data_IF_282977064356
#
_entry.id   IF_282977064356
#
_cell.length_a   1.000
_cell.length_b   1.000
_cell.length_c   1.000
_cell.angle_alpha   90.00
_cell.angle_beta   90.00
_cell.angle_gamma   90.00
#
_symmetry.space_group_name_H-M   'P 1'
#
loop_
_entity.id
_entity.type
_entity.pdbx_description
1 polymer ?
#
# COMPACT_ATOMS: atom_id res chain seq x y z
N UNK A 1 -10.23 -19.09 -30.48
CA UNK A 1 -10.53 -20.39 -29.98
C UNK A 1 -10.52 -20.34 -28.56
N UNK A 2 -11.36 -20.65 -27.33
CA UNK A 2 -10.87 -20.45 -26.00
C UNK A 2 -10.65 -21.78 -25.78
N UNK A 3 -9.53 -21.88 -25.21
CA UNK A 3 -9.02 -23.23 -24.61
C UNK A 3 -9.58 -23.39 -22.90
N UNK A 4 -10.66 -24.71 -23.06
CA UNK A 4 -11.29 -25.01 -22.29
C UNK A 4 -10.28 -25.36 -21.23
N UNK A 5 -10.33 -25.23 -19.88
CA UNK A 5 -9.71 -25.79 -18.53
C UNK A 5 -9.09 -24.83 -17.80
N UNK A 6 -8.73 -23.47 -17.56
CA UNK A 6 -8.08 -22.98 -16.86
C UNK A 6 -9.17 -21.76 -15.84
N UNK A 7 -9.50 -22.21 -15.18
CA UNK A 7 -10.03 -21.77 -14.10
C UNK A 7 -9.21 -19.96 -13.47
N UNK A 8 -10.10 -19.23 -14.18
CA UNK A 8 -9.23 -17.93 -13.40
C UNK A 8 -8.71 -18.03 -12.58
N UNK A 9 -7.75 -17.79 -12.06
CA UNK A 9 -7.67 -17.63 -10.52
C UNK A 9 -8.26 -15.85 -10.16
N UNK A 10 -9.07 -16.12 -9.11
CA UNK A 10 -9.66 -15.14 -8.51
C UNK A 10 -8.99 -14.86 -7.31
N UNK A 11 -8.44 -13.69 -6.94
CA UNK A 11 -7.53 -13.35 -5.74
C UNK A 11 -7.98 -11.84 -5.07
N UNK A 12 -9.37 -11.70 -4.13
CA UNK A 12 -9.19 -10.97 -3.59
C UNK A 12 -8.67 -9.84 -2.52
N UNK A 13 -8.32 -8.77 -2.42
CA UNK A 13 -7.87 -8.11 -1.14
C UNK A 13 -8.94 -7.58 -0.33
N UNK A 14 -9.28 -8.35 1.27
CA UNK A 14 -9.57 -7.45 1.66
C UNK A 14 -9.41 -6.17 2.26
N UNK A 15 -10.16 -5.06 2.65
CA UNK A 15 -9.54 -3.49 2.53
C UNK A 15 -10.19 -3.34 3.48
N UNK A 16 -11.29 -4.13 3.90
CA UNK A 16 -11.89 -4.04 5.46
C UNK A 16 -11.28 -3.98 6.51
N UNK A 17 -11.32 -3.20 7.53
CA UNK A 17 -10.32 -3.08 9.27
C UNK A 17 -11.20 -4.47 9.91
N UNK A 18 -12.75 -4.61 9.89
CA UNK A 18 -13.30 -5.78 10.43
C UNK A 18 -14.21 -6.83 9.35
N UNK A 19 -13.16 -8.05 9.31
CA UNK A 19 -13.72 -9.23 9.14
C UNK A 19 -13.29 -10.32 9.71
N UNK A 20 -14.12 -11.76 10.31
CA UNK A 20 -14.23 -12.03 11.48
C UNK A 20 -12.96 -13.59 10.67
N UNK A 21 -12.99 -13.59 9.30
CA UNK A 21 -12.78 -14.57 8.90
C UNK A 21 -10.86 -14.70 9.29
N UNK A 22 -10.69 -13.19 9.36
CA UNK A 22 -9.15 -12.98 9.72
C UNK A 22 -8.90 -12.36 10.48
N UNK A 23 -7.32 -12.09 11.42
CA UNK A 23 -6.77 -11.56 12.24
C UNK A 23 -6.51 -10.00 12.32
N UNK A 24 -7.03 -9.55 12.92
CA UNK A 24 -7.31 -8.38 13.50
C UNK A 24 -5.60 -6.93 12.87
N UNK A 25 -4.74 -7.68 13.34
CA UNK A 25 -3.34 -7.60 13.01
C UNK A 25 -3.15 -7.69 11.17
N UNK A 26 -3.58 -8.45 10.62
CA UNK A 26 -3.52 -8.76 9.36
C UNK A 26 -4.00 -7.31 8.07
N UNK A 27 -5.99 -7.37 9.04
CA UNK A 27 -6.70 -6.74 8.68
C UNK A 27 -5.68 -4.83 8.53
N UNK A 28 -5.14 -4.44 9.82
CA UNK A 28 -4.43 -3.34 9.59
C UNK A 28 -3.40 -2.63 8.82
N UNK A 29 -2.45 -4.45 8.51
CA UNK A 29 -1.55 -4.13 7.50
C UNK A 29 -1.92 -4.33 5.82
N UNK A 30 -3.31 -4.57 5.63
CA UNK A 30 -4.27 -5.09 4.58
C UNK A 30 -3.37 -6.36 3.99
N UNK A 31 -3.17 -6.92 4.79
CA UNK A 31 -2.83 -8.35 4.26
C UNK A 31 -3.73 -10.10 4.13
N UNK A 32 -4.82 -9.22 4.23
CA UNK A 32 -5.79 -10.41 4.24
C UNK A 32 -6.41 -10.56 2.65
N UNK A 33 -6.68 -11.91 2.08
CA UNK A 33 -6.96 -12.52 1.07
C UNK A 33 -7.90 -13.69 0.76
N UNK A 34 -8.54 -13.25 -0.24
CA UNK A 34 -9.98 -14.68 -0.09
C UNK A 34 -9.63 -15.19 -1.38
N UNK A 35 -9.04 -16.61 -1.80
CA UNK A 35 -9.07 -16.84 -3.31
C UNK A 35 -9.68 -17.75 -4.01
N UNK A 36 -10.58 -17.52 -4.80
CA UNK A 36 -11.51 -18.27 -5.54
C UNK A 36 -12.96 -18.34 -4.54
N UNK A 37 -13.04 -16.70 -3.65
CA UNK A 37 -14.31 -16.64 -3.00
C UNK A 37 -14.29 -17.92 -1.57
N UNK A 38 -13.28 -18.96 -1.62
CA UNK A 38 -13.77 -19.86 -0.41
C UNK A 38 -12.15 -19.93 0.20
N UNK A 39 -11.27 -19.70 -0.37
CA UNK A 39 -9.82 -19.87 0.30
C UNK A 39 -9.15 -18.84 1.10
N UNK A 40 -8.84 -19.07 2.39
CA UNK A 40 -8.40 -17.64 3.27
C UNK A 40 -7.16 -17.88 3.55
N UNK A 41 -6.01 -16.37 3.41
CA UNK A 41 -5.24 -16.16 3.34
C UNK A 41 -4.54 -15.10 4.45
N UNK A 42 -3.34 -15.14 4.85
CA UNK A 42 -3.50 -14.01 5.93
C UNK A 42 -2.25 -13.51 5.54
N UNK A 43 -1.19 -12.80 5.17
CA UNK A 43 0.24 -12.14 5.16
C UNK A 43 0.30 -11.31 5.93
N UNK A 44 1.38 -11.34 7.08
CA UNK A 44 1.42 -10.85 8.33
C UNK A 44 2.99 -10.51 7.84
N UNK A 45 3.00 -9.08 7.68
CA UNK A 45 4.58 -8.24 8.00
C UNK A 45 4.51 -8.46 9.22
N UNK A 46 6.03 -8.92 9.50
CA UNK A 46 6.66 -9.25 10.65
C UNK A 46 8.63 -8.36 10.79
N UNK A 47 8.57 -8.02 10.14
CA UNK A 47 9.44 -6.75 9.36
C UNK A 47 9.80 -5.66 8.41
N UNK A 48 11.00 -5.13 7.89
CA UNK A 48 10.97 -4.16 7.33
C UNK A 48 11.52 -4.47 6.00
N UNK A 49 11.19 -6.21 6.25
CA UNK A 49 11.51 -6.60 4.87
C UNK A 49 10.91 -8.10 4.80
N UNK A 50 10.17 -9.05 5.69
CA UNK A 50 9.80 -9.82 5.74
C UNK A 50 8.50 -9.80 6.09
N UNK A 51 7.55 -11.18 5.92
CA UNK A 51 5.98 -11.54 6.12
C UNK A 51 6.00 -12.90 6.34
N UNK A 52 4.96 -13.40 7.33
CA UNK A 52 4.79 -14.55 7.51
C UNK A 52 3.41 -14.54 6.95
N UNK A 53 3.08 -15.88 5.47
CA UNK A 53 1.94 -16.32 5.08
C UNK A 53 1.19 -17.75 6.02
N UNK A 54 -0.11 -17.45 5.80
CA UNK A 54 -0.85 -18.57 6.27
C UNK A 54 -1.89 -18.38 5.24
N UNK A 55 -2.63 -20.02 5.51
CA UNK A 55 -3.44 -19.80 4.22
C UNK A 55 -4.40 -21.65 4.35
N UNK A 56 -5.24 -22.24 3.65
CA UNK A 56 -5.51 -23.68 4.10
C UNK A 56 -4.90 -24.22 2.81
N UNK A 57 -4.32 -23.83 1.54
CA UNK A 57 -3.92 -24.34 0.15
C UNK A 57 -2.69 -24.12 -0.13
N UNK A 58 -1.62 -24.65 0.14
CA UNK A 58 -0.10 -24.07 -0.39
C UNK A 58 0.40 -23.75 -2.12
N UNK A 59 -1.22 -23.86 -2.66
CA UNK A 59 -0.96 -24.45 -3.77
C UNK A 59 -0.83 -22.40 -4.57
N UNK A 60 -1.67 -22.06 -3.97
CA UNK A 60 -1.38 -20.64 -4.50
C UNK A 60 -1.06 -19.34 -3.35
N UNK A 61 -0.37 -19.98 -2.32
CA UNK A 61 0.86 -18.93 -1.80
C UNK A 61 1.68 -18.36 -3.13
N UNK A 62 1.89 -18.48 -3.84
CA UNK A 62 2.85 -17.58 -4.48
C UNK A 62 2.06 -16.44 -5.16
N UNK A 63 1.17 -17.23 -5.74
CA UNK A 63 -0.10 -16.44 -6.65
C UNK A 63 -0.67 -15.07 -5.09
N UNK A 64 -0.66 -15.19 -4.33
CA UNK A 64 -0.99 -14.51 -3.28
C UNK A 64 -0.09 -13.31 -2.65
N UNK A 65 1.56 -13.98 -3.17
CA UNK A 65 2.69 -13.23 -2.17
C UNK A 65 2.82 -12.41 -3.40
N UNK A 66 2.82 -12.93 -4.91
CA UNK A 66 2.72 -11.73 -5.78
C UNK A 66 1.84 -10.74 -5.72
N UNK A 67 0.23 -11.08 -5.60
CA UNK A 67 -0.39 -9.56 -5.59
C UNK A 67 -0.50 -8.95 -4.07
N UNK A 68 0.13 -9.43 -3.20
CA UNK A 68 0.54 -8.84 -1.90
C UNK A 68 1.46 -7.66 -2.16
N UNK A 69 2.54 -8.27 -2.93
CA UNK A 69 3.87 -7.38 -3.11
C UNK A 69 3.37 -6.12 -4.19
N UNK A 70 3.00 -6.42 -4.97
CA UNK A 70 2.15 -5.57 -5.55
C UNK A 70 1.87 -3.89 -4.78
N UNK A 71 1.59 -4.13 -3.70
CA UNK A 71 1.61 -2.94 -2.78
C UNK A 71 2.22 -2.83 -1.43
N UNK A 72 3.30 -3.67 -1.26
CA UNK A 72 4.50 -3.99 -0.46
C UNK A 72 5.92 -4.47 -1.03
N UNK A 73 6.27 -3.71 -1.91
CA UNK A 73 7.37 -3.99 -2.38
C UNK A 73 9.01 -4.75 -2.07
N UNK A 74 8.99 -3.76 -1.17
CA UNK A 74 10.18 -3.95 0.13
C UNK A 74 9.61 -5.36 1.00
N UNK A 75 8.91 -5.83 1.04
CA UNK A 75 8.74 -7.44 1.54
C UNK A 75 9.32 -8.12 0.55
N UNK A 76 10.37 -8.67 0.90
CA UNK A 76 10.83 -9.54 -0.21
C UNK A 76 11.37 -11.03 0.37
N UNK A 77 10.91 -11.40 1.91
CA UNK A 77 11.17 -12.52 2.38
C UNK A 77 9.78 -13.00 2.89
N UNK A 78 9.37 -14.18 2.48
CA UNK A 78 8.12 -14.82 2.67
C UNK A 78 7.96 -16.14 3.70
N UNK A 79 7.40 -16.48 4.71
CA UNK A 79 8.08 -17.37 5.74
C UNK A 79 6.65 -18.15 5.71
N UNK A 80 6.10 -19.69 5.70
CA UNK A 80 5.11 -20.14 6.25
C UNK A 80 5.26 -19.89 8.38
N UNK A 81 4.05 -20.61 8.11
CA UNK A 81 3.72 -20.37 10.53
C UNK A 81 5.18 -21.45 10.78
N UNK A 82 6.17 -22.43 10.39
CA UNK A 82 7.31 -23.14 10.94
C UNK A 82 8.34 -22.30 10.66
N UNK A 83 8.33 -21.52 9.70
CA UNK A 83 9.26 -20.65 9.56
C UNK A 83 10.38 -20.69 8.17
N UNK A 84 9.26 -21.68 7.48
CA UNK A 84 10.54 -22.81 6.21
C UNK A 84 10.11 -21.41 5.44
N UNK A 85 10.68 -20.72 4.70
CA UNK A 85 10.89 -20.66 3.36
C UNK A 85 9.91 -20.96 1.87
N UNK A 86 9.11 -19.55 1.73
CA UNK A 86 8.42 -19.80 0.90
C UNK A 86 8.51 -19.19 -0.50
N UNK A 87 8.52 -17.72 -0.06
CA UNK A 87 9.26 -17.11 -1.70
C UNK A 87 10.43 -16.00 -0.91
N UNK A 88 11.68 -15.93 -2.02
CA UNK A 88 12.62 -14.92 -1.47
C UNK A 88 12.40 -14.08 -3.04
N UNK A 89 12.74 -12.63 -2.69
CA UNK A 89 12.94 -11.58 -4.23
C UNK A 89 13.92 -11.18 -3.93
N UNK A 90 14.29 -10.65 -4.83
CA UNK A 90 15.58 -9.52 -4.70
C UNK A 90 15.67 -8.10 -3.95
N UNK A 91 16.65 -8.30 -3.23
CA UNK A 91 16.72 -7.19 -1.92
C UNK A 91 16.36 -5.88 -2.25
N UNK A 92 15.39 -5.09 -1.81
CA UNK A 92 15.27 -3.85 -1.83
C UNK A 92 15.36 -2.70 -0.45
N UNK A 93 16.59 -2.45 -0.87
CA UNK A 93 17.35 -1.26 0.05
C UNK A 93 16.36 -0.50 0.13
N UNK A 94 16.28 -0.12 1.59
CA UNK A 94 15.44 0.72 2.63
C UNK A 94 16.40 2.12 2.63
N UNK A 95 16.13 3.51 2.90
CA UNK A 95 16.61 4.31 3.37
C UNK A 95 15.72 4.91 4.05
N UNK A 96 16.56 6.46 4.75
CA UNK A 96 15.71 7.25 5.33
C UNK A 96 15.40 8.66 4.53
N UNK A 97 14.36 9.53 4.63
CA UNK A 97 14.04 10.63 3.95
C UNK A 97 12.90 11.64 5.01
N UNK A 98 13.48 12.40 5.09
CA UNK A 98 12.74 13.41 5.84
C UNK A 98 11.50 13.69 5.27
N UNK A 99 9.95 13.38 5.63
CA UNK A 99 8.75 13.95 5.26
C UNK A 99 8.55 14.97 4.75
N UNK A 100 9.54 16.28 4.94
CA UNK A 100 9.28 17.36 4.08
C UNK A 100 9.76 17.67 2.67
N UNK A 101 10.91 16.28 2.28
CA UNK A 101 11.57 16.07 1.39
C UNK A 101 10.54 15.59 0.08
N UNK A 102 9.82 14.88 0.49
CA UNK A 102 8.60 13.62 -0.02
C UNK A 102 7.17 14.75 -0.78
N UNK A 103 7.27 14.41 -1.64
CA UNK A 103 6.15 15.36 -2.87
C UNK A 103 5.32 14.15 -2.98
N UNK A 104 4.16 14.77 -2.14
CA UNK A 104 2.67 13.64 -2.35
C UNK A 104 2.01 13.52 -3.38
N UNK A 105 2.01 12.11 -4.11
CA UNK A 105 0.88 12.29 -5.01
C UNK A 105 -0.79 12.51 -5.10
N UNK A 106 -0.96 12.57 -3.55
CA UNK A 106 -2.49 12.52 -3.53
C UNK A 106 -2.52 13.95 -2.58
N UNK A 107 -4.01 14.37 -2.78
CA UNK A 107 -4.23 15.39 -1.50
C UNK A 107 -4.95 15.27 -0.88
N UNK A 108 -5.87 14.61 -0.48
CA UNK A 108 -6.77 14.22 0.89
C UNK A 108 -6.86 13.11 1.25
N UNK A 109 -6.74 13.11 2.76
CA UNK A 109 -6.36 12.21 3.19
C UNK A 109 -8.17 11.93 4.35
N UNK A 110 -8.46 10.30 4.41
CA UNK A 110 -9.31 10.24 5.21
C UNK A 110 -9.37 9.85 6.68
N UNK A 111 -10.70 10.58 7.21
CA UNK A 111 -10.28 10.99 8.96
C UNK A 111 -10.13 9.63 9.52
N UNK A 112 -11.11 8.58 9.17
CA UNK A 112 -11.55 7.23 9.70
C UNK A 112 -10.15 6.82 9.33
N UNK A 113 -9.56 6.44 8.18
CA UNK A 113 -8.71 5.60 7.94
C UNK A 113 -7.07 6.13 8.79
N UNK A 114 -6.87 7.45 8.95
CA UNK A 114 -6.09 7.74 9.64
C UNK A 114 -6.26 7.37 10.87
N UNK A 115 -7.72 7.34 11.55
CA UNK A 115 -7.47 6.77 13.32
C UNK A 115 -7.10 5.44 13.06
N UNK A 116 -7.72 4.68 12.50
CA UNK A 116 -7.01 3.44 12.26
C UNK A 116 -5.57 2.44 12.18
N UNK A 117 -5.38 3.69 10.92
CA UNK A 117 -3.94 3.74 10.62
C UNK A 117 -2.70 4.45 12.08
N UNK A 118 -3.28 5.29 12.77
CA UNK A 118 -2.42 5.93 14.09
C UNK A 118 -2.68 4.82 15.05
N UNK A 119 -3.19 3.44 14.57
CA UNK A 119 -3.48 2.73 15.94
C UNK A 119 -2.05 2.26 16.09
N UNK A 120 -0.97 1.80 15.04
CA UNK A 120 0.01 1.17 14.76
C UNK A 120 1.27 1.67 14.33
N UNK A 121 1.27 2.87 14.27
CA UNK A 121 2.41 3.87 13.58
C UNK A 121 2.90 4.64 14.72
N UNK A 122 4.06 3.89 15.22
CA UNK A 122 5.06 4.43 16.34
C UNK A 122 5.93 4.81 16.06
N UNK A 123 6.83 4.21 15.07
CA UNK A 123 7.98 4.48 14.74
C UNK A 123 8.22 5.00 13.21
N UNK A 124 9.40 5.26 13.13
CA UNK A 124 9.54 5.25 11.01
C UNK A 124 9.36 4.00 10.47
N UNK A 125 10.08 2.64 11.41
CA UNK A 125 10.26 1.37 10.58
C UNK A 125 8.77 1.02 10.72
N UNK A 126 7.81 1.48 10.81
CA UNK A 126 6.14 1.71 10.74
C UNK A 126 5.81 2.30 8.97
N UNK A 127 6.42 2.95 8.82
CA UNK A 127 6.65 3.68 7.88
C UNK A 127 7.11 3.65 6.52
N UNK A 128 7.25 2.60 5.91
CA UNK A 128 7.74 2.35 4.81
C UNK A 128 7.19 2.87 3.11
N UNK A 129 7.97 3.35 2.37
CA UNK A 129 7.02 4.72 1.39
C UNK A 129 8.07 4.38 0.34
N UNK A 130 6.99 3.88 -0.93
CA UNK A 130 7.36 3.81 -2.31
C UNK A 130 7.45 4.67 -2.61
N UNK A 131 8.95 5.59 -3.08
CA UNK A 131 8.90 6.70 -4.07
C UNK A 131 9.68 6.32 -5.28
N UNK A 132 9.37 7.55 -6.26
CA UNK A 132 9.81 7.39 -7.53
C UNK A 132 10.52 9.03 -7.28
N UNK A 133 11.21 9.26 -8.26
CA UNK A 133 12.24 10.48 -8.80
C UNK A 133 11.28 10.73 -10.26
N UNK A 134 10.71 12.07 -10.05
CA UNK A 134 10.70 12.92 -11.14
C UNK A 134 11.25 14.28 -11.31
N UNK A 135 11.93 14.30 -12.53
CA UNK A 135 13.10 16.06 -12.55
C UNK A 135 13.52 15.73 -11.42
N UNK A 136 13.62 16.67 -10.41
CA UNK A 136 14.23 16.96 -9.03
C UNK A 136 13.62 16.74 -7.80
N UNK A 137 12.28 16.17 -8.00
CA UNK A 137 11.04 15.90 -6.91
C UNK A 137 11.34 14.27 -6.84
N UNK A 138 11.14 14.47 -5.43
CA UNK A 138 11.36 13.03 -4.75
C UNK A 138 9.55 12.77 -4.02
N UNK A 139 8.85 11.67 -5.09
CA UNK A 139 7.38 11.75 -5.09
C UNK A 139 7.21 10.18 -4.65
N UNK A 140 5.70 10.68 -3.59
CA UNK A 140 5.59 9.24 -3.09
C UNK A 140 4.44 8.48 -4.03
N UNK A 141 4.75 7.49 -4.30
CA UNK A 141 3.80 6.91 -5.08
C UNK A 141 2.61 6.36 -4.47
N UNK A 142 2.60 5.88 -3.16
CA UNK A 142 1.34 5.72 -2.03
C UNK A 142 1.95 5.57 -0.78
N UNK A 143 1.06 5.91 0.32
CA UNK A 143 1.28 5.56 1.75
C UNK A 143 1.37 7.03 2.17
N UNK A 144 0.28 7.88 1.74
CA UNK A 144 -0.22 9.29 2.05
C UNK A 144 -0.71 9.22 3.08
N UNK A 145 -1.53 8.36 3.77
CA UNK A 145 -1.89 7.78 4.96
C UNK A 145 -1.08 8.19 6.16
N UNK A 146 0.07 7.56 5.57
CA UNK A 146 0.83 7.00 6.74
C UNK A 146 1.67 8.12 6.94
N UNK A 147 1.96 8.54 5.99
CA UNK A 147 2.80 10.12 6.02
C UNK A 147 2.05 11.00 6.96
N UNK A 148 0.97 10.83 6.64
CA UNK A 148 0.15 12.37 7.27
C UNK A 148 0.04 12.08 8.83
N UNK A 149 0.12 10.66 8.94
CA UNK A 149 -0.25 10.44 10.60
C UNK A 149 1.19 10.20 11.33
N UNK A 150 2.86 10.23 10.35
CA UNK A 150 3.79 10.16 10.95
C UNK A 150 4.23 11.43 10.94
N UNK A 151 3.87 12.35 10.42
CA UNK A 151 3.69 13.76 10.79
C UNK A 151 3.58 14.32 11.54
N UNK A 152 1.83 13.90 11.98
CA UNK A 152 1.20 14.53 13.43
C UNK A 152 1.38 14.11 14.20
N UNK A 153 2.28 13.01 14.36
CA UNK A 153 3.21 12.26 15.98
C UNK A 153 4.31 13.21 15.93
N UNK A 154 4.61 13.70 14.83
CA UNK A 154 6.21 14.33 14.79
C UNK A 154 7.39 13.64 14.49
N UNK A 155 6.85 12.46 13.92
CA UNK A 155 8.18 11.56 13.15
C UNK A 155 9.05 12.53 12.04
N UNK A 156 9.84 12.86 12.39
CA UNK A 156 10.48 13.86 11.03
C UNK A 156 10.94 13.04 9.78
N UNK A 157 11.31 11.69 10.08
CA UNK A 157 11.55 11.13 8.71
C UNK A 157 11.32 9.90 8.80
N UNK A 158 11.00 9.24 7.88
CA UNK A 158 10.41 7.63 7.57
C UNK A 158 10.72 6.87 6.71
N UNK A 159 10.81 5.65 6.61
CA UNK A 159 11.78 4.58 5.81
C UNK A 159 10.98 4.73 4.43
N UNK A 160 11.93 4.31 2.94
CA UNK A 160 11.63 4.17 2.01
C UNK A 160 12.37 3.42 1.00
N UNK A 161 11.98 3.32 0.25
CA UNK A 161 12.65 2.73 -1.19
C UNK A 161 12.67 3.11 -2.80
N UNK A 162 13.03 3.24 -3.67
CA UNK A 162 12.70 3.48 -4.77
C UNK A 162 12.03 2.25 -5.91
N UNK A 163 10.69 2.83 -5.82
CA UNK A 163 9.62 1.71 -6.38
C UNK A 163 10.24 1.53 -7.82
N UNK A 164 10.25 -0.47 -8.42
CA UNK A 164 10.45 -0.76 -9.95
C UNK A 164 9.15 -0.39 -10.56
N UNK A 165 8.01 -0.15 -10.31
CA UNK A 165 6.87 -0.28 -10.43
C UNK A 165 6.44 1.06 -11.63
N UNK A 166 6.16 0.55 -12.83
CA UNK A 166 6.05 2.37 -14.00
C UNK A 166 5.08 3.03 -13.43
N UNK A 167 4.85 4.34 -13.01
CA UNK A 167 3.85 4.93 -12.72
C UNK A 167 3.39 6.61 -13.77
N UNK A 168 3.23 6.15 -14.93
CA UNK A 168 2.93 7.11 -15.98
C UNK A 168 1.66 7.98 -15.46
N UNK A 169 0.97 7.64 -14.41
CA UNK A 169 -0.37 8.48 -13.64
C UNK A 169 0.33 9.55 -13.01
N UNK A 170 1.59 9.17 -12.56
CA UNK A 170 2.44 10.05 -11.38
C UNK A 170 2.50 11.83 -11.48
N UNK A 171 2.91 12.11 -12.57
CA UNK A 171 2.99 13.33 -13.34
C UNK A 171 1.96 14.47 -13.39
N UNK A 172 0.96 13.67 -13.56
CA UNK A 172 -0.77 14.30 -13.37
C UNK A 172 -0.99 14.28 -12.15
N UNK A 173 -1.13 13.27 -11.45
CA UNK A 173 -1.23 13.30 -9.69
C UNK A 173 -0.37 14.70 -9.16
N UNK A 174 1.12 14.45 -9.16
CA UNK A 174 1.58 16.06 -8.77
C UNK A 174 1.39 17.00 -9.31
N UNK A 175 1.31 17.16 -10.20
CA UNK A 175 1.01 18.50 -10.75
C UNK A 175 -0.23 18.60 -10.20
N UNK A 176 -1.53 18.02 -10.10
CA UNK A 176 -2.79 18.00 -9.39
C UNK A 176 -2.48 18.07 -7.77
N UNK A 177 -1.57 17.87 -7.41
CA UNK A 177 -1.30 17.89 -5.73
C UNK A 177 -0.93 19.47 -5.74
N UNK A 178 0.25 20.15 -6.44
CA UNK A 178 0.88 21.19 -6.19
C UNK A 178 0.17 22.07 -7.00
N UNK A 179 -0.96 22.21 -7.53
CA UNK A 179 -1.80 23.18 -7.86
C UNK A 179 -2.84 23.65 -6.66
N UNK A 180 -3.29 21.97 -6.01
CA UNK A 180 -3.78 22.53 -4.45
C UNK A 180 -2.98 22.75 -2.98
N UNK A 181 -1.77 23.25 -3.42
CA UNK A 181 -0.42 23.67 -2.45
C UNK A 181 -0.18 22.81 -1.69
N UNK A 182 -0.53 21.13 -2.18
CA UNK A 182 0.04 20.29 -1.52
C UNK A 182 1.93 19.75 -1.78
N UNK A 183 2.70 20.20 -1.31
CA UNK A 183 3.99 20.17 -1.65
C UNK A 183 4.73 19.11 -0.55
N UNK A 184 4.03 18.64 0.74
CA UNK A 184 4.37 17.93 1.34
C UNK A 184 3.46 16.70 2.07
N UNK A 185 3.95 15.59 2.83
CA UNK A 185 3.08 15.49 3.93
C UNK A 185 1.62 16.22 4.60
N UNK A 186 2.55 17.00 5.30
CA UNK A 186 2.42 18.48 6.10
C UNK A 186 0.97 19.18 5.85
N UNK A 187 0.82 19.13 4.46
CA UNK A 187 0.04 19.75 3.50
C UNK A 187 -1.15 18.91 3.42
N UNK A 188 -1.09 17.60 3.66
CA UNK A 188 -2.47 16.60 3.26
C UNK A 188 -3.87 17.63 3.88
N UNK A 189 -4.67 17.65 3.34
CA UNK A 189 -5.84 18.22 3.45
C UNK A 189 -6.66 16.96 4.19
N UNK A 190 -7.14 16.61 5.29
CA UNK A 190 -8.40 15.79 5.95
C UNK A 190 -9.51 15.97 5.64
N UNK A 191 -10.59 14.95 5.06
CA UNK A 191 -11.52 14.83 4.70
C UNK A 191 -12.51 13.72 5.83
N UNK A 192 -14.15 14.09 5.95
CA UNK A 192 -14.42 13.30 6.29
C UNK A 192 -14.55 11.77 5.54
N UNK A 193 -14.61 10.84 5.64
CA UNK A 193 -15.31 9.42 4.87
C UNK A 193 -16.05 9.64 4.09
N UNK A 194 -17.29 10.44 3.28
CA UNK A 194 -17.88 10.63 2.57
C UNK A 194 -17.62 11.82 1.55
N UNK A 195 -16.57 12.47 2.24
CA UNK A 195 -16.32 13.68 1.57
C UNK A 195 -14.53 13.39 0.70
N UNK A 196 -13.69 12.52 1.31
CA UNK A 196 -13.03 11.81 0.51
C UNK A 196 -13.37 10.35 -0.74
N UNK A 197 -14.18 9.81 -0.29
CA UNK A 197 -14.86 9.53 -1.60
C UNK A 197 -15.51 10.27 -2.55
N UNK A 198 -15.98 11.17 -2.48
CA UNK A 198 -16.44 11.99 -3.47
C UNK A 198 -15.37 12.37 -4.16
N UNK A 199 -14.43 13.40 -3.39
CA UNK A 199 -13.21 14.29 -3.98
C UNK A 199 -11.88 13.69 -3.94
N UNK A 200 -11.64 12.50 -3.62
CA UNK A 200 -10.72 11.59 -3.70
C UNK A 200 -10.73 10.47 -5.14
N UNK A 201 -11.39 9.51 -3.99
CA UNK A 201 -11.74 8.65 -4.85
C UNK A 201 -12.68 8.68 -6.47
N UNK A 202 -13.62 9.74 -6.27
CA UNK A 202 -14.23 9.99 -7.70
C UNK A 202 -13.68 11.29 -9.03
N UNK A 203 -12.20 11.66 -7.87
CA UNK A 203 -11.05 12.22 -8.95
C UNK A 203 -10.33 10.78 -9.68
N UNK A 204 -9.71 9.96 -8.80
CA UNK A 204 -9.11 8.87 -9.62
C UNK A 204 -9.99 8.27 -9.94
N UNK A 205 -11.16 7.99 -9.66
CA UNK A 205 -12.13 6.75 -10.98
C UNK A 205 -12.26 7.98 -12.20
N UNK A 206 -12.49 9.42 -11.65
CA UNK A 206 -12.93 10.20 -13.25
C UNK A 206 -11.29 10.11 -14.16
N UNK A 207 -10.39 10.10 -13.51
CA UNK A 207 -8.92 10.13 -14.08
C UNK A 207 -9.08 8.53 -15.05
N UNK A 208 -9.45 7.23 -14.13
CA UNK A 208 -8.70 6.10 -14.35
C UNK A 208 -10.03 5.55 -15.63
N UNK A 209 -11.06 6.07 -15.66
CA UNK A 209 -12.12 6.18 -16.52
C UNK A 209 -11.44 6.80 -18.04
N UNK A 210 -10.94 7.59 -18.13
CA UNK A 210 -10.25 8.24 -19.40
C UNK A 210 -9.13 7.33 -20.06
N UNK A 211 -8.78 6.80 -19.58
CA UNK A 211 -7.71 5.83 -19.79
C UNK A 211 -7.91 4.43 -20.71
N UNK A 212 -9.56 4.21 -20.55
CA UNK A 212 -10.01 2.93 -20.80
C UNK A 212 -11.10 3.25 -22.53
N UNK A 213 -10.36 3.98 -23.42
CA UNK A 213 -10.83 4.47 -24.60
C UNK A 213 -9.58 4.82 -25.49
#
# INVERSE_FOLDING_TARGET
MPIKGVEQLDIERINSYEDNRFSEKVLRQHGAFVVNGIFFYEVLITGTSEAVITGENRKYYEAVIEYFRFFAEHITTFRDVQGNMVKEFPKVELFEIPLKNIQPSQFYVDKSKKKEVGTFIHTKEDVIIPLKKFGNEIVSMDGHTRMAVAAEKGLDTVLAFWSAEEADYLEYFVTEAQKRNIYTPYDLTKLEHDEYEEKWNGFCDAYFAQGDE
#
